data_IF_135555258396
#
_entry.id   IF_135555258396
#
_cell.length_a   1.000
_cell.length_b   1.000
_cell.length_c   1.000
_cell.angle_alpha   90.00
_cell.angle_beta   90.00
_cell.angle_gamma   90.00
#
_symmetry.space_group_name_H-M   'P 1'
#
loop_
_entity.id
_entity.type
_entity.pdbx_description
1 polymer ?
#
# COMPACT_ATOMS: atom_id res chain seq x y z
N UNK A 1 -18.50 -6.31 15.23
CA UNK A 1 -19.44 -6.78 14.05
C UNK A 1 -19.52 -8.65 13.56
N UNK A 2 -20.42 -9.39 13.45
CA UNK A 2 -20.30 -10.49 13.33
C UNK A 2 -20.89 -10.37 12.22
N UNK A 3 -20.20 -10.91 11.49
CA UNK A 3 -20.30 -11.64 9.49
C UNK A 3 -21.01 -12.35 9.82
N UNK A 4 -22.28 -13.11 8.49
CA UNK A 4 -22.47 -14.83 8.67
C UNK A 4 -22.01 -14.52 7.47
N UNK A 5 -21.66 -15.98 7.81
CA UNK A 5 -20.72 -16.61 6.78
C UNK A 5 -21.80 -17.72 5.88
N UNK A 6 -21.90 -16.96 4.76
CA UNK A 6 -22.43 -17.56 3.39
C UNK A 6 -22.20 -19.16 2.73
N UNK A 7 -20.86 -18.92 2.35
CA UNK A 7 -20.19 -20.10 2.15
C UNK A 7 -18.45 -20.35 2.54
N UNK A 8 -17.79 -21.32 2.71
CA UNK A 8 -16.70 -21.24 3.08
C UNK A 8 -16.00 -22.40 2.89
N UNK A 9 -15.03 -22.98 1.81
CA UNK A 9 -14.16 -24.01 1.42
C UNK A 9 -12.67 -23.68 1.73
N UNK A 10 -12.12 -24.79 1.41
CA UNK A 10 -10.92 -24.36 1.64
C UNK A 10 -9.75 -23.46 0.98
N UNK A 11 -10.36 -22.88 -0.08
CA UNK A 11 -9.78 -21.42 -0.72
C UNK A 11 -10.43 -20.27 -1.06
N UNK A 12 -11.41 -20.48 -0.01
CA UNK A 12 -12.46 -18.55 0.04
C UNK A 12 -13.48 -19.29 1.36
N UNK A 13 -13.78 -18.08 1.73
CA UNK A 13 -14.86 -17.84 2.92
C UNK A 13 -15.92 -16.46 2.18
N UNK A 14 -16.89 -16.60 1.60
CA UNK A 14 -18.06 -15.99 1.30
C UNK A 14 -18.67 -15.29 2.85
N UNK A 15 -18.62 -14.06 2.75
CA UNK A 15 -19.25 -13.19 3.80
C UNK A 15 -20.56 -12.92 3.62
N UNK A 16 -21.41 -12.69 4.25
CA UNK A 16 -22.63 -12.10 4.10
C UNK A 16 -22.52 -10.47 3.74
N UNK A 17 -23.64 -10.00 3.08
CA UNK A 17 -23.77 -8.61 2.79
C UNK A 17 -23.12 -7.36 3.71
N UNK A 18 -22.33 -6.56 3.56
CA UNK A 18 -21.72 -5.00 4.17
C UNK A 18 -22.94 -4.32 3.94
N UNK A 19 -23.74 -4.03 4.42
CA UNK A 19 -24.63 -3.07 4.82
C UNK A 19 -23.93 -1.60 5.27
N UNK A 20 -23.74 -1.04 3.93
CA UNK A 20 -23.67 0.07 3.72
C UNK A 20 -24.40 0.76 4.69
N UNK A 21 -23.89 1.65 5.96
CA UNK A 21 -24.19 2.35 7.16
C UNK A 21 -24.29 3.63 6.30
N UNK A 22 -25.09 4.44 5.95
CA UNK A 22 -25.10 5.24 5.14
C UNK A 22 -25.06 6.59 5.92
N UNK A 23 -23.89 6.79 6.48
CA UNK A 23 -23.41 8.27 7.79
C UNK A 23 -23.42 9.58 6.84
N UNK A 24 -24.80 10.09 6.61
CA UNK A 24 -24.56 11.22 5.84
C UNK A 24 -23.78 12.14 6.99
N UNK A 25 -23.00 12.37 7.27
CA UNK A 25 -22.64 13.89 8.00
C UNK A 25 -22.52 14.74 7.29
N UNK A 26 -23.25 15.87 6.83
CA UNK A 26 -22.81 16.97 6.18
C UNK A 26 -22.31 17.94 6.60
N UNK A 27 -20.78 17.80 7.64
CA UNK A 27 -20.06 18.27 8.38
C UNK A 27 -18.55 19.12 7.90
N UNK A 28 -18.09 19.37 7.96
CA UNK A 28 -17.12 19.81 7.43
C UNK A 28 -16.24 19.21 8.12
N UNK A 29 -14.89 18.43 7.13
CA UNK A 29 -14.08 17.47 7.86
C UNK A 29 -12.68 17.46 7.10
N UNK A 30 -11.73 18.59 8.08
CA UNK A 30 -10.39 18.54 7.37
C UNK A 30 -9.54 17.69 7.17
N UNK A 31 -8.26 17.65 6.01
CA UNK A 31 -7.75 16.55 5.74
C UNK A 31 -7.07 15.69 6.85
N UNK A 32 -6.99 16.05 8.15
CA UNK A 32 -6.49 15.57 9.09
C UNK A 32 -7.48 15.25 10.20
N UNK A 33 -8.45 15.73 10.10
CA UNK A 33 -8.86 14.67 10.70
C UNK A 33 -9.97 13.24 10.11
N UNK A 34 -9.89 13.77 8.74
CA UNK A 34 -10.43 12.40 8.05
C UNK A 34 -9.47 11.49 8.39
N UNK A 35 -8.28 11.74 8.43
CA UNK A 35 -6.58 11.29 8.29
C UNK A 35 -6.59 10.61 9.58
N UNK A 36 -7.02 10.89 11.01
CA UNK A 36 -7.10 10.49 12.14
C UNK A 36 -8.53 9.18 12.20
N UNK A 37 -9.48 9.41 11.47
CA UNK A 37 -10.82 8.96 11.81
C UNK A 37 -10.22 7.44 10.99
N UNK A 38 -9.65 7.55 10.13
CA UNK A 38 -9.03 6.75 9.11
C UNK A 38 -8.10 5.68 9.64
N UNK A 39 -6.64 6.42 10.34
CA UNK A 39 -6.21 5.80 10.84
C UNK A 39 -6.69 4.93 12.37
N UNK A 40 -7.73 5.70 13.00
CA UNK A 40 -8.42 4.92 14.26
C UNK A 40 -9.10 3.59 13.61
N UNK A 41 -9.78 3.97 12.27
CA UNK A 41 -10.54 2.53 11.78
C UNK A 41 -9.67 1.50 11.62
N UNK A 42 -8.95 1.58 10.81
CA UNK A 42 -7.52 0.73 10.51
C UNK A 42 -7.08 0.01 12.24
N UNK A 43 -6.68 0.78 12.84
CA UNK A 43 -6.44 0.01 14.29
C UNK A 43 -7.50 -0.79 14.76
N UNK A 44 -8.56 -0.39 14.86
CA UNK A 44 -9.40 -1.06 15.56
C UNK A 44 -9.96 -2.32 14.37
N UNK A 45 -9.18 -2.72 13.16
CA UNK A 45 -9.49 -3.73 12.91
C UNK A 45 -7.72 -4.65 12.55
N UNK A 46 -7.01 -4.18 13.77
CA UNK A 46 -5.96 -4.67 14.12
C UNK A 46 -4.83 -4.27 13.64
N UNK A 47 -4.81 -3.18 12.59
CA UNK A 47 -3.65 -2.74 12.17
C UNK A 47 -2.92 -2.36 13.77
N UNK A 48 -1.29 -2.45 13.12
CA UNK A 48 -0.44 -1.40 14.40
C UNK A 48 -0.24 -0.15 13.81
N UNK A 49 -0.64 0.86 14.59
CA UNK A 49 -0.06 2.00 13.94
C UNK A 49 1.38 2.57 14.58
N UNK A 50 2.16 3.33 13.96
CA UNK A 50 3.31 3.13 14.08
C UNK A 50 3.84 4.89 13.24
N UNK A 51 4.73 5.64 14.86
CA UNK A 51 5.26 7.21 14.35
C UNK A 51 6.18 7.06 13.31
N UNK A 52 6.41 6.18 12.17
CA UNK A 52 7.61 6.28 11.46
C UNK A 52 7.53 7.45 10.72
N UNK A 53 8.11 8.77 10.42
CA UNK A 53 8.39 10.01 9.39
C UNK A 53 9.30 9.51 8.50
N UNK A 54 10.46 8.81 8.76
CA UNK A 54 12.02 8.86 7.85
C UNK A 54 12.12 7.53 7.34
N UNK A 55 13.16 7.31 6.46
CA UNK A 55 14.00 6.24 5.93
C UNK A 55 14.29 5.20 7.13
N UNK A 56 15.53 6.23 7.56
CA UNK A 56 15.80 4.96 8.54
C UNK A 56 14.98 3.96 9.72
N UNK A 57 13.94 4.97 10.10
CA UNK A 57 13.04 4.35 10.93
C UNK A 57 12.29 3.29 10.19
N UNK A 58 11.97 3.45 8.77
CA UNK A 58 10.82 2.51 8.42
C UNK A 58 12.09 1.36 7.53
N UNK A 59 13.12 1.00 7.30
CA UNK A 59 14.29 0.07 7.22
C UNK A 59 14.70 -0.66 8.68
N UNK A 60 14.48 0.06 9.54
CA UNK A 60 14.18 -0.53 10.90
C UNK A 60 13.25 -1.63 11.42
N UNK A 61 12.41 -1.15 11.32
CA UNK A 61 11.31 -1.57 11.13
C UNK A 61 10.99 -2.89 10.26
N UNK A 62 11.14 -2.80 8.72
CA UNK A 62 10.81 -3.92 8.17
C UNK A 62 12.17 -4.66 8.21
N UNK A 63 13.72 -4.30 8.96
CA UNK A 63 14.44 -5.69 9.67
C UNK A 63 13.29 -6.22 10.94
N UNK A 64 12.98 -5.92 11.72
CA UNK A 64 12.79 -6.57 12.59
C UNK A 64 11.04 -7.03 11.86
N UNK A 65 10.40 -6.47 11.28
CA UNK A 65 9.19 -7.82 10.68
C UNK A 65 9.78 -8.89 10.09
N UNK A 66 10.63 -8.60 9.05
CA UNK A 66 10.90 -9.78 8.33
C UNK A 66 11.77 -10.67 9.47
N UNK A 67 12.36 -10.09 11.00
CA UNK A 67 12.91 -11.09 11.48
C UNK A 67 11.82 -12.26 12.36
N UNK A 68 10.60 -11.26 12.30
CA UNK A 68 9.37 -12.31 13.41
C UNK A 68 8.81 -12.87 12.30
N UNK A 69 8.57 -12.60 11.16
CA UNK A 69 8.23 -13.40 10.24
C UNK A 69 9.03 -14.95 10.09
N UNK A 70 10.22 -14.66 9.62
CA UNK A 70 11.09 -15.85 9.60
C UNK A 70 11.36 -16.73 10.59
N UNK A 71 11.16 -16.20 11.73
CA UNK A 71 11.85 -16.58 13.05
C UNK A 71 13.44 -16.88 12.95
N UNK A 72 14.39 -15.91 12.47
CA UNK A 72 15.59 -15.38 11.82
C UNK A 72 15.73 -14.24 12.39
N UNK A 73 17.27 -13.76 13.29
CA UNK A 73 17.67 -12.75 13.58
C UNK A 73 19.29 -12.05 12.31
N UNK A 74 18.99 -11.47 11.80
CA UNK A 74 19.67 -10.79 10.70
C UNK A 74 20.80 -10.63 11.50
N UNK A 75 22.51 -10.92 11.39
CA UNK A 75 23.90 -10.11 11.77
C UNK A 75 23.53 -8.55 10.73
N UNK A 76 24.43 -7.66 11.46
CA UNK A 76 24.05 -6.44 10.94
C UNK A 76 24.86 -6.74 8.98
N UNK A 77 26.05 -7.71 9.09
CA UNK A 77 26.51 -7.59 7.66
C UNK A 77 25.51 -8.48 6.85
N UNK A 78 24.94 -9.22 7.45
CA UNK A 78 23.50 -10.18 6.59
C UNK A 78 22.36 -8.84 6.71
N UNK A 79 21.95 -8.30 7.19
CA UNK A 79 21.02 -6.97 6.82
C UNK A 79 21.51 -6.42 5.75
N UNK A 80 22.73 -5.78 5.78
CA UNK A 80 22.76 -4.70 5.11
C UNK A 80 23.13 -5.81 3.59
N UNK A 81 23.63 -6.50 3.63
CA UNK A 81 23.64 -7.32 2.01
C UNK A 81 22.65 -7.39 1.39
N UNK A 82 21.21 -7.86 2.02
CA UNK A 82 20.22 -8.54 1.92
C UNK A 82 19.46 -6.94 1.57
N UNK A 83 19.56 -6.29 2.72
CA UNK A 83 18.68 -5.37 2.04
C UNK A 83 18.98 -4.59 0.88
N UNK A 84 20.79 -4.03 0.74
CA UNK A 84 21.27 -3.48 -0.73
C UNK A 84 20.93 -4.69 -1.57
N UNK A 85 20.91 -5.60 -1.89
CA UNK A 85 21.16 -6.48 -2.61
C UNK A 85 19.78 -7.03 -3.39
N UNK A 86 19.37 -7.14 -2.47
CA UNK A 86 17.52 -8.15 -2.75
C UNK A 86 16.72 -6.57 -2.83
N UNK A 87 16.42 -6.10 -1.19
CA UNK A 87 15.42 -5.53 -1.26
C UNK A 87 15.63 -3.88 -1.70
N UNK A 88 16.56 -3.12 -1.69
CA UNK A 88 16.99 -2.00 -2.08
C UNK A 88 17.85 -1.68 -3.30
N UNK A 89 17.55 -3.18 -4.09
CA UNK A 89 18.17 -3.35 -5.57
C UNK A 89 17.58 -2.07 -6.32
N UNK A 90 18.74 -1.08 -6.68
CA UNK A 90 18.30 0.03 -7.68
C UNK A 90 17.91 0.39 -8.44
N UNK A 91 18.72 -1.11 -9.66
CA UNK A 91 18.58 -1.75 -10.82
C UNK A 91 17.19 -2.49 -10.93
N UNK A 92 16.42 -2.57 -10.19
CA UNK A 92 15.12 -2.88 -10.00
C UNK A 92 13.88 -1.97 -9.71
N UNK A 93 12.73 -1.65 -10.55
CA UNK A 93 12.12 -0.59 -10.62
C UNK A 93 10.66 -1.52 -10.28
N UNK A 94 9.53 -0.66 -10.42
CA UNK A 94 8.30 -1.05 -9.84
C UNK A 94 7.96 -2.56 -10.42
N UNK A 95 7.80 -2.85 -11.71
CA UNK A 95 7.70 -4.44 -11.87
C UNK A 95 8.74 -5.77 -11.31
N UNK A 96 9.40 -4.99 -11.04
CA UNK A 96 10.93 -6.18 -10.21
C UNK A 96 10.05 -6.12 -8.96
N UNK A 97 9.87 -5.17 -8.13
CA UNK A 97 9.39 -5.31 -7.33
C UNK A 97 8.18 -5.64 -6.54
N UNK A 98 7.04 -5.66 -7.75
CA UNK A 98 5.91 -6.07 -7.73
C UNK A 98 6.03 -7.54 -7.70
N UNK A 99 7.08 -7.94 -9.05
CA UNK A 99 6.81 -9.53 -8.89
C UNK A 99 8.07 -10.48 -7.60
N UNK A 100 8.39 -9.65 -7.06
CA UNK A 100 8.74 -10.01 -5.86
C UNK A 100 8.06 -10.23 -4.82
N UNK A 101 6.85 -9.84 -4.45
CA UNK A 101 6.03 -9.53 -3.73
C UNK A 101 4.54 -10.73 -4.13
N UNK A 102 4.25 -10.92 -5.95
CA UNK A 102 3.41 -11.55 -5.96
C UNK A 102 3.85 -12.94 -6.43
N UNK A 103 5.49 -13.29 -7.53
CA UNK A 103 5.63 -14.13 -7.96
C UNK A 103 6.70 -14.51 -6.89
N UNK A 104 7.74 -14.10 -6.70
CA UNK A 104 9.45 -14.64 -5.74
C UNK A 104 9.02 -14.02 -4.42
N UNK A 105 7.94 -14.13 -3.69
CA UNK A 105 8.18 -13.72 -2.72
C UNK A 105 9.21 -14.45 -1.30
N UNK A 106 9.62 -15.51 -2.01
CA UNK A 106 11.10 -16.10 -1.12
C UNK A 106 12.52 -15.89 -1.60
N UNK A 107 12.73 -15.03 -1.16
CA UNK A 107 14.22 -14.30 -0.77
C UNK A 107 15.73 -15.47 -0.81
N UNK A 108 16.81 -15.03 -1.07
CA UNK A 108 18.09 -16.24 -0.45
C UNK A 108 18.50 -15.27 0.24
N UNK A 109 18.88 -15.34 1.22
CA UNK A 109 19.71 -14.33 2.33
C UNK A 109 21.16 -15.84 2.15
N UNK A 110 22.36 -15.03 1.40
CA UNK A 110 23.58 -15.82 2.12
C UNK A 110 24.02 -14.89 3.45
N UNK A 111 24.34 -16.05 4.19
CA UNK A 111 24.91 -16.35 5.72
C UNK A 111 26.26 -15.50 5.75
N UNK A 112 26.60 -15.06 7.02
CA UNK A 112 27.81 -15.17 7.03
C UNK A 112 28.62 -16.58 7.31
N UNK A 113 28.19 -17.38 7.50
CA UNK A 113 28.52 -19.01 7.60
C UNK A 113 28.92 -19.20 6.28
N UNK A 114 28.73 -19.03 5.69
CA UNK A 114 28.43 -19.30 3.59
C UNK A 114 27.39 -20.03 3.51
N UNK A 115 26.59 -20.88 4.73
CA UNK A 115 25.34 -21.06 4.00
C UNK A 115 24.30 -20.07 3.32
N UNK A 116 22.95 -20.69 2.79
CA UNK A 116 21.60 -19.79 2.74
C UNK A 116 20.93 -20.32 3.03
N UNK A 117 20.11 -19.23 3.36
CA UNK A 117 18.46 -19.27 4.22
C UNK A 117 17.47 -18.75 3.23
N UNK A 118 16.47 -19.19 2.82
CA UNK A 118 15.16 -18.81 2.10
C UNK A 118 14.64 -17.52 3.23
N UNK A 119 14.12 -16.50 3.30
CA UNK A 119 13.34 -14.94 3.49
C UNK A 119 12.54 -15.10 2.70
N UNK A 120 11.17 -15.57 3.42
CA UNK A 120 10.02 -15.02 3.34
C UNK A 120 9.74 -13.39 3.23
N UNK A 121 9.11 -12.45 2.26
CA UNK A 121 8.81 -11.17 2.65
C UNK A 121 7.38 -11.05 3.01
N UNK A 122 6.85 -12.24 2.09
CA UNK A 122 4.80 -12.12 2.87
C UNK A 122 4.82 -13.95 2.79
N UNK A 123 4.13 -13.83 3.45
CA UNK A 123 3.44 -15.24 4.20
C UNK A 123 2.19 -15.58 3.22
N UNK A 124 2.03 -16.43 2.29
CA UNK A 124 0.52 -16.49 0.76
C UNK A 124 -0.12 -17.78 1.91
N UNK A 125 0.37 -18.66 2.34
CA UNK A 125 0.13 -19.86 2.90
C UNK A 125 -0.67 -19.70 3.94
N UNK A 126 -0.37 -19.03 4.98
CA UNK A 126 -0.89 -18.20 6.29
C UNK A 126 -0.48 -16.62 6.42
N UNK A 127 -1.91 -16.29 5.71
CA UNK A 127 -2.18 -14.74 5.79
C UNK A 127 -2.24 -13.98 7.01
N UNK A 128 -2.10 -15.08 8.15
CA UNK A 128 -2.68 -14.25 9.31
C UNK A 128 -0.74 -14.06 9.93
N UNK A 129 0.14 -14.88 9.15
CA UNK A 129 1.43 -14.66 9.79
C UNK A 129 1.76 -13.28 9.51
N UNK A 130 1.39 -12.85 8.47
CA UNK A 130 1.41 -10.68 7.89
C UNK A 130 1.44 -10.18 9.23
N UNK A 131 2.37 -9.12 9.22
CA UNK A 131 1.58 -7.99 9.98
C UNK A 131 1.22 -7.12 9.23
N UNK A 132 0.34 -6.37 9.49
CA UNK A 132 -0.68 -5.01 8.91
C UNK A 132 0.19 -3.96 9.74
N UNK A 133 0.64 -2.79 9.39
CA UNK A 133 1.19 -1.44 9.70
C UNK A 133 0.28 -0.48 9.07
N UNK A 134 0.00 0.78 9.43
CA UNK A 134 -0.16 1.84 9.27
C UNK A 134 0.84 2.87 9.72
N UNK A 135 1.07 3.70 9.24
CA UNK A 135 2.26 4.89 8.89
C UNK A 135 1.45 6.12 8.07
N UNK A 136 1.49 7.52 8.68
CA UNK A 136 1.55 8.36 8.73
C UNK A 136 2.37 9.86 8.02
N UNK A 137 2.09 10.74 7.23
CA UNK A 137 2.94 12.03 7.10
C UNK A 137 4.95 11.55 7.19
N UNK A 138 4.55 10.45 6.49
CA UNK A 138 6.38 10.34 5.69
C UNK A 138 6.68 11.17 5.33
N UNK A 139 7.97 11.53 5.34
CA UNK A 139 8.83 12.65 5.06
C UNK A 139 9.83 11.93 3.55
N UNK A 140 9.81 12.00 2.56
CA UNK A 140 11.25 12.00 2.00
C UNK A 140 11.45 13.52 1.18
N UNK A 141 12.66 13.27 1.94
CA UNK A 141 13.63 14.52 1.48
C UNK A 141 14.67 14.27 0.43
N UNK A 142 15.06 13.01 0.16
CA UNK A 142 16.16 12.73 -0.79
C UNK A 142 15.39 12.68 -2.37
N UNK A 143 14.36 13.08 -2.85
CA UNK A 143 13.71 13.19 -3.87
C UNK A 143 14.26 14.41 -4.81
N UNK A 144 13.46 14.63 -6.20
CA UNK A 144 13.47 15.79 -6.76
C UNK A 144 12.68 17.56 -5.85
N UNK A 145 12.12 16.72 -5.03
CA UNK A 145 11.36 17.52 -4.56
C UNK A 145 11.09 17.15 -2.92
N UNK A 146 10.92 17.68 -1.89
CA UNK A 146 10.54 17.34 -0.48
C UNK A 146 9.37 17.14 -0.60
N UNK A 147 8.83 15.73 -0.52
CA UNK A 147 7.61 14.93 -0.45
C UNK A 147 6.91 14.73 0.95
N UNK A 148 5.78 14.55 1.02
CA UNK A 148 5.06 14.18 2.51
C UNK A 148 3.95 13.21 2.27
N UNK A 149 3.60 12.02 2.64
CA UNK A 149 2.84 11.05 2.02
C UNK A 149 1.76 11.28 3.36
N UNK A 150 0.38 11.09 2.38
CA UNK A 150 -0.74 11.10 3.92
C UNK A 150 -0.71 9.60 4.43
N UNK A 151 -0.76 9.03 4.28
CA UNK A 151 -0.67 7.63 4.98
C UNK A 151 -0.04 6.09 4.02
N UNK A 152 0.53 5.58 4.61
CA UNK A 152 0.89 4.42 3.86
C UNK A 152 0.35 2.98 4.85
N UNK A 153 0.25 2.32 4.10
CA UNK A 153 -0.29 0.21 4.68
C UNK A 153 0.82 -0.13 4.20
N UNK A 154 1.60 -0.64 5.73
CA UNK A 154 2.65 -1.48 5.25
C UNK A 154 2.76 -3.39 5.85
N UNK A 155 2.84 -4.17 4.54
CA UNK A 155 3.03 -5.36 4.96
C UNK A 155 3.94 -6.06 5.57
N UNK A 156 4.55 -6.52 6.63
CA UNK A 156 6.14 -7.06 7.03
C UNK A 156 7.05 -6.04 7.13
N UNK A 157 6.61 -4.48 7.29
CA UNK A 157 7.34 -3.29 7.11
C UNK A 157 7.55 -2.52 5.90
N UNK A 158 7.10 -3.57 4.47
CA UNK A 158 7.14 -2.92 3.04
C UNK A 158 5.64 -1.90 2.76
N UNK A 159 6.17 -1.40 2.41
CA UNK A 159 4.84 -0.41 1.97
C UNK A 159 4.26 -0.86 0.67
N UNK A 160 2.84 -1.28 0.84
CA UNK A 160 2.54 -1.97 -0.18
C UNK A 160 1.32 -1.51 -0.69
N UNK A 161 0.95 -0.30 0.26
CA UNK A 161 -0.73 0.61 -0.71
C UNK A 161 -0.21 2.01 0.10
N UNK A 162 -0.32 2.59 -0.92
CA UNK A 162 -0.73 4.42 -0.26
C UNK A 162 -1.86 4.97 -0.31
N UNK A 163 -2.11 6.16 0.10
CA UNK A 163 -3.38 6.40 0.51
C UNK A 163 -3.17 8.16 0.55
N UNK A 164 -3.88 8.68 -0.32
CA UNK A 164 -3.77 10.14 -0.51
C UNK A 164 -5.11 10.58 -0.06
N UNK A 165 -5.55 11.37 0.83
CA UNK A 165 -6.33 12.35 1.45
C UNK A 165 -6.69 13.71 1.08
N UNK A 166 -7.97 13.72 0.59
CA UNK A 166 -8.00 15.58 0.31
C UNK A 166 -9.51 15.87 1.35
N UNK A 167 -10.13 16.94 1.74
CA UNK A 167 -10.86 17.52 2.32
C UNK A 167 -12.14 17.22 1.69
N UNK A 168 -13.11 17.21 1.95
CA UNK A 168 -14.72 16.75 1.49
C UNK A 168 -14.60 18.02 0.63
N UNK A 169 -15.30 17.40 -0.46
CA UNK A 169 -15.82 18.63 -1.35
C UNK A 169 -15.03 18.55 -2.60
N UNK A 170 -13.56 17.96 -2.57
CA UNK A 170 -12.65 18.11 -3.23
C UNK A 170 -12.52 17.25 -4.25
N UNK A 171 -12.02 17.44 -5.53
CA UNK A 171 -12.16 16.34 -6.39
C UNK A 171 -10.82 15.32 -6.31
N UNK A 172 -11.55 13.95 -6.47
CA UNK A 172 -10.34 13.04 -6.35
C UNK A 172 -9.33 13.06 -6.99
N UNK A 173 -9.69 13.66 -8.27
CA UNK A 173 -8.22 13.77 -9.47
C UNK A 173 -7.57 14.61 -9.05
N UNK A 174 -7.91 15.30 -8.02
CA UNK A 174 -6.57 16.29 -7.26
C UNK A 174 -5.32 15.38 -6.70
N UNK A 175 -6.24 14.23 -5.76
CA UNK A 175 -5.13 13.36 -5.08
C UNK A 175 -4.82 12.66 -6.21
N UNK A 176 -5.53 12.31 -7.35
CA UNK A 176 -4.62 11.05 -8.36
C UNK A 176 -3.27 12.14 -8.45
N UNK A 177 -3.26 13.10 -9.20
CA UNK A 177 -2.62 14.14 -9.53
C UNK A 177 -1.31 14.15 -8.62
N UNK A 178 -1.42 14.13 -7.25
CA UNK A 178 -0.61 14.49 -5.74
C UNK A 178 0.29 13.12 -6.32
N UNK A 179 -0.22 12.00 -6.11
CA UNK A 179 0.33 11.02 -6.68
C UNK A 179 1.43 10.82 -7.42
N UNK A 180 0.90 11.02 -8.98
CA UNK A 180 1.35 11.61 -10.11
C UNK A 180 3.19 11.81 -9.72
N UNK A 181 2.76 13.13 -9.16
CA UNK A 181 3.78 14.01 -8.62
C UNK A 181 4.79 13.47 -7.81
N UNK A 182 4.61 12.32 -6.76
CA UNK A 182 5.34 11.52 -5.82
C UNK A 182 5.87 10.12 -6.70
N UNK A 183 5.40 10.23 -7.91
CA UNK A 183 5.99 9.24 -8.44
C UNK A 183 6.96 9.31 -9.36
N UNK A 184 7.23 10.67 -9.83
CA UNK A 184 8.04 11.51 -10.78
C UNK A 184 8.89 11.91 -9.71
N UNK A 185 8.69 12.48 -8.49
CA UNK A 185 9.86 13.60 -7.84
C UNK A 185 10.16 12.70 -6.91
N UNK A 186 9.57 11.57 -5.80
CA UNK A 186 10.15 11.12 -4.53
C UNK A 186 10.17 10.04 -4.41
N UNK A 187 9.17 8.81 -4.87
CA UNK A 187 8.98 7.59 -4.62
C UNK A 187 9.95 6.15 -5.14
N UNK A 188 10.88 7.05 -5.79
CA UNK A 188 11.87 6.07 -6.10
C UNK A 188 13.28 6.19 -5.36
N UNK A 189 13.08 8.16 -4.73
CA UNK A 189 14.17 8.44 -3.63
C UNK A 189 14.92 7.54 -2.59
N UNK A 190 15.86 7.63 -2.29
CA UNK A 190 16.34 7.11 -0.61
C UNK A 190 16.60 5.62 -1.07
N UNK A 191 16.18 4.55 -0.33
CA UNK A 191 16.22 3.16 -0.89
C UNK A 191 15.12 2.61 -1.52
N UNK A 192 14.26 3.49 -2.12
CA UNK A 192 13.53 3.38 -3.02
C UNK A 192 12.36 2.00 -2.93
N UNK A 193 12.18 2.29 -1.38
CA UNK A 193 11.12 1.44 -0.72
C UNK A 193 9.33 1.70 -1.43
N UNK A 194 8.89 2.54 -1.61
CA UNK A 194 8.00 3.16 -1.76
C UNK A 194 7.65 2.85 -3.52
N UNK A 195 8.43 1.92 -4.05
CA UNK A 195 8.31 1.64 -5.61
C UNK A 195 7.88 0.20 -5.15
N UNK A 196 7.65 -0.55 -4.23
CA UNK A 196 6.94 -1.53 -3.73
C UNK A 196 5.58 -0.96 -3.30
N UNK A 197 5.00 0.00 -3.89
CA UNK A 197 3.43 0.18 -3.70
C UNK A 197 2.74 -0.37 -4.99
N UNK A 198 1.96 -1.79 -4.21
CA UNK A 198 0.83 -1.53 -5.58
C UNK A 198 -0.19 -1.57 -5.51
N UNK A 199 -0.68 -0.75 -4.78
CA UNK A 199 -2.16 0.13 -4.52
C UNK A 199 -2.38 1.18 -4.23
N UNK A 200 -2.84 2.30 -5.22
CA UNK A 200 -2.94 3.30 -4.77
C UNK A 200 -4.26 3.85 -4.38
N UNK A 201 -5.05 4.41 -3.31
CA UNK A 201 -6.24 4.16 -2.64
C UNK A 201 -6.15 5.93 -3.20
N UNK A 202 -7.36 6.54 -3.17
CA UNK A 202 -7.85 8.48 -3.42
C UNK A 202 -8.76 8.40 -2.44
N UNK A 203 -9.58 9.49 -1.43
CA UNK A 203 -10.67 9.66 -0.88
C UNK A 203 -10.55 11.06 -0.35
N UNK A 204 -11.60 11.46 -0.50
CA UNK A 204 -12.31 12.32 0.43
C UNK A 204 -13.38 12.39 1.21
N UNK A 205 -12.95 11.27 1.73
CA UNK A 205 -14.50 10.82 2.43
C UNK A 205 -15.43 10.55 2.02
N UNK A 206 -16.38 11.35 1.57
CA UNK A 206 -17.15 10.72 0.71
C UNK A 206 -17.09 9.86 -0.41
N UNK A 207 -16.01 9.96 -1.39
CA UNK A 207 -15.58 9.07 -2.47
C UNK A 207 -14.59 8.67 -2.34
N UNK A 208 -14.34 7.40 -2.53
CA UNK A 208 -13.00 6.45 -2.12
C UNK A 208 -12.87 5.35 -3.59
N UNK A 209 -11.60 6.13 -4.42
CA UNK A 209 -11.26 5.11 -5.78
C UNK A 209 -9.99 4.05 -5.29
N UNK A 210 -9.90 3.68 -6.31
CA UNK A 210 -8.00 2.40 -5.69
C UNK A 210 -7.89 2.43 -7.15
N UNK A 211 -6.81 2.28 -7.75
CA UNK A 211 -6.30 1.51 -8.73
C UNK A 211 -4.69 1.22 -8.33
N UNK A 212 -4.24 -0.31 -9.73
CA UNK A 212 -2.77 -0.38 -9.40
C UNK A 212 -1.53 0.17 -9.64
N UNK A 213 -0.30 -0.28 -9.08
CA UNK A 213 0.96 0.12 -10.03
C UNK A 213 0.87 -0.16 -11.52
N UNK A 214 0.33 -0.72 -11.89
CA UNK A 214 0.06 -1.16 -13.68
C UNK A 214 -0.49 0.20 -14.07
N UNK A 215 -1.56 0.22 -13.73
CA UNK A 215 -2.17 2.34 -13.90
C UNK A 215 -0.86 3.17 -14.13
N UNK A 216 -0.23 2.80 -12.97
CA UNK A 216 0.70 4.40 -12.33
C UNK A 216 1.92 3.97 -13.89
N UNK A 217 2.33 2.84 -13.85
CA UNK A 217 3.36 2.25 -14.91
C UNK A 217 2.85 3.03 -16.38
N UNK A 218 1.62 2.63 -16.37
CA UNK A 218 1.10 2.82 -17.71
C UNK A 218 0.96 4.65 -18.38
N UNK A 219 1.11 5.18 -16.79
CA UNK A 219 0.63 6.48 -16.83
C UNK A 219 2.09 7.37 -17.02
N UNK A 220 2.96 6.64 -16.21
CA UNK A 220 4.67 7.31 -16.97
C UNK A 220 5.17 6.73 -18.26
N UNK A 221 4.94 5.47 -19.12
CA UNK A 221 4.92 5.54 -20.16
C UNK A 221 3.72 6.57 -20.93
N UNK A 222 2.95 6.55 -20.99
CA UNK A 222 2.11 7.27 -22.11
C UNK A 222 2.68 8.97 -21.69
N UNK A 223 3.29 9.34 -20.16
CA UNK A 223 4.22 11.01 -20.14
C UNK A 223 5.24 10.82 -21.45
N UNK A 224 5.60 10.07 -21.26
CA UNK A 224 7.22 9.57 -21.68
C UNK A 224 6.75 9.86 -23.33
N UNK A 225 6.00 8.75 -23.67
CA UNK A 225 6.07 9.32 -25.10
C UNK A 225 5.16 10.35 -25.72
N UNK A 226 4.48 11.11 -25.02
CA UNK A 226 3.95 12.49 -25.30
C UNK A 226 4.20 13.92 -24.75
N UNK A 227 5.72 13.77 -24.45
CA UNK A 227 6.90 14.45 -24.79
C UNK A 227 6.70 15.44 -25.56
N UNK A 228 6.82 14.94 -26.67
CA UNK A 228 6.93 15.85 -27.91
C UNK A 228 4.96 16.53 -28.37
N UNK A 229 4.13 15.72 -28.26
CA UNK A 229 2.66 16.44 -27.88
C UNK A 229 2.44 17.49 -27.32
N UNK A 230 1.60 18.38 -27.99
CA UNK A 230 1.48 19.85 -27.44
C UNK A 230 0.32 19.70 -26.25
N UNK A 231 -0.17 18.32 -25.68
CA UNK A 231 -1.27 18.17 -25.41
C UNK A 231 -1.20 17.45 -24.62
N UNK A 232 -0.85 17.29 -23.42
CA UNK A 232 -0.69 15.94 -22.33
C UNK A 232 -2.18 15.73 -21.65
N UNK A 233 -2.63 14.95 -22.02
CA UNK A 233 -4.03 14.14 -21.86
C UNK A 233 -3.63 12.65 -21.27
N UNK A 234 -3.52 12.63 -20.09
CA UNK A 234 -3.74 11.06 -19.61
C UNK A 234 -4.80 10.76 -19.15
N UNK A 235 -5.66 9.82 -19.55
CA UNK A 235 -6.70 9.02 -19.43
C UNK A 235 -6.21 8.37 -18.31
N UNK A 236 -5.41 7.74 -17.41
CA UNK A 236 -5.54 7.01 -16.38
C UNK A 236 -6.16 7.29 -15.32
N UNK A 237 -6.64 8.39 -15.02
CA UNK A 237 -7.38 8.26 -14.00
C UNK A 237 -8.76 7.75 -14.68
N UNK A 238 -9.04 7.48 -15.33
CA UNK A 238 -10.39 6.62 -16.30
C UNK A 238 -10.19 5.06 -15.42
N UNK A 239 -8.55 4.65 -15.17
CA UNK A 239 -8.87 3.31 -14.77
C UNK A 239 -9.03 3.25 -12.97
N UNK A 240 -9.00 4.48 -12.52
CA UNK A 240 -9.21 4.07 -11.36
C UNK A 240 -10.43 3.73 -11.33
N UNK A 241 -11.16 2.69 -9.98
CA UNK A 241 -12.28 2.20 -9.63
C UNK A 241 -12.87 2.44 -8.78
N UNK A 242 -13.87 1.93 -8.27
CA UNK A 242 -15.06 2.21 -7.03
C UNK A 242 -14.80 0.60 -6.80
N UNK A 243 -14.36 0.22 -5.24
CA UNK A 243 -14.55 -0.62 -4.50
C UNK A 243 -16.20 -1.18 -4.31
N UNK A 244 -16.72 -2.53 -5.01
CA UNK A 244 -18.28 -2.93 -4.89
C UNK A 244 -18.39 -3.84 -3.84
N UNK A 245 -19.91 -3.95 -2.95
CA UNK A 245 -20.60 -5.09 -2.34
C UNK A 245 -21.01 -6.09 -3.79
N UNK A 246 -21.19 -7.43 -3.24
CA UNK A 246 -21.59 -8.35 -3.44
C UNK A 246 -22.91 -8.09 -5.04
N UNK A 247 -23.33 -7.24 -4.70
CA UNK A 247 -24.75 -6.99 -6.05
C UNK A 247 -24.18 -5.90 -7.01
N UNK A 248 -22.78 -5.69 -6.82
CA UNK A 248 -21.80 -4.11 -8.00
C UNK A 248 -22.42 -2.92 -7.32
N UNK A 249 -22.73 -2.93 -5.93
CA UNK A 249 -23.26 -1.27 -5.52
C UNK A 249 -21.75 -1.03 -5.32
N UNK A 250 -21.45 -0.11 -4.90
CA UNK A 250 -20.35 0.93 -5.23
C UNK A 250 -20.42 1.35 -3.70
N UNK A 251 -19.47 1.19 -2.87
CA UNK A 251 -18.62 1.27 -1.66
C UNK A 251 -18.11 2.92 -1.79
N UNK A 252 -18.40 4.07 -1.44
CA UNK A 252 -17.69 5.44 -1.81
C UNK A 252 -17.53 6.03 -0.67
N UNK A 253 -17.79 5.88 0.46
CA UNK A 253 -17.36 6.40 1.18
C UNK A 253 -15.78 5.70 2.19
N UNK A 254 -15.58 6.18 3.03
CA UNK A 254 -13.84 6.11 3.24
C UNK A 254 -14.05 5.02 4.40
N UNK A 255 -15.13 5.34 5.17
CA UNK A 255 -15.34 3.93 6.31
C UNK A 255 -15.36 3.04 6.26
N UNK A 256 -16.75 2.72 4.82
CA UNK A 256 -16.98 1.18 4.00
C UNK A 256 -16.32 1.10 3.52
N UNK A 257 -15.59 1.42 2.94
CA UNK A 257 -14.30 1.11 2.15
C UNK A 257 -12.97 0.60 3.16
N UNK A 258 -12.91 1.06 4.30
CA UNK A 258 -11.77 0.69 5.52
C UNK A 258 -12.13 -0.69 5.84
N UNK A 259 -13.35 -1.14 6.45
CA UNK A 259 -14.03 -2.07 6.56
C UNK A 259 -13.55 -3.40 5.75
N UNK A 260 -14.31 -3.15 4.26
CA UNK A 260 -14.14 -4.12 3.41
C UNK A 260 -12.66 -4.61 2.53
N UNK A 261 -12.58 -3.50 2.05
CA UNK A 261 -11.30 -3.41 1.09
C UNK A 261 -10.06 -4.06 2.28
N UNK A 262 -9.78 -3.25 2.97
CA UNK A 262 -8.71 -3.04 4.20
C UNK A 262 -8.86 -3.85 5.34
N UNK A 263 -9.98 -4.74 5.53
CA UNK A 263 -9.89 -6.24 6.37
C UNK A 263 -9.00 -6.89 5.30
N UNK A 264 -8.26 -7.88 6.64
CA UNK A 264 -6.77 -8.35 6.30
C UNK A 264 -6.95 -9.09 5.30
N UNK A 265 -8.34 -9.98 5.48
CA UNK A 265 -7.91 -11.10 4.60
C UNK A 265 -8.03 -10.36 2.86
N UNK A 266 -9.15 -10.10 2.58
CA UNK A 266 -9.35 -9.07 1.52
C UNK A 266 -8.08 -8.24 1.14
N UNK A 267 -7.03 -7.37 1.55
CA UNK A 267 -6.03 -6.77 1.40
C UNK A 267 -5.18 -7.91 0.97
N UNK A 268 -4.57 -8.55 2.08
CA UNK A 268 -3.78 -9.75 1.45
C UNK A 268 -3.74 -10.65 0.16
N UNK A 269 -5.22 -11.10 0.33
CA UNK A 269 -5.35 -11.55 -1.61
C UNK A 269 -5.08 -10.50 -2.60
N UNK A 270 -5.77 -9.36 -2.49
CA UNK A 270 -5.42 -8.54 -3.37
C UNK A 270 -4.23 -8.29 -3.60
N UNK A 271 -3.47 -8.42 -2.53
CA UNK A 271 -1.39 -7.96 -3.09
C UNK A 271 -1.33 -9.63 -3.44
N UNK A 272 -1.69 -10.40 -3.78
CA UNK A 272 -0.97 -12.13 -3.54
C UNK A 272 -1.29 -12.72 -4.55
N UNK A 273 -2.37 -12.13 -5.28
CA UNK A 273 -2.87 -13.08 -6.48
C UNK A 273 -3.20 -12.13 -7.41
#
# INVERSE_FOLDING_TARGET
MAYNLIAENDDYTIVSDYQTIYRKSDKYQSEAQLEKEFIKTLTEQGYDYLPIHKEQDLVDNLRVQLQKLNDYTFTDSEWKRFFNDVIANQNEGIEAKTAKIQEDHIQVLKRDTGETKNIYLIDKKNIHNNRLQVINQYEEEQGNHDARYDVSILVNGLPLVHIELKRRGVQLKEAFNQIDRYQRDSFWAGCGLYEYVQIFVISNGTNTKYYSNSTRFNHIKEQERNRTKSKKTSNSFEFSSFWTDSNNKAINDLIGFTHTFFAKHTLINVLTK
#
